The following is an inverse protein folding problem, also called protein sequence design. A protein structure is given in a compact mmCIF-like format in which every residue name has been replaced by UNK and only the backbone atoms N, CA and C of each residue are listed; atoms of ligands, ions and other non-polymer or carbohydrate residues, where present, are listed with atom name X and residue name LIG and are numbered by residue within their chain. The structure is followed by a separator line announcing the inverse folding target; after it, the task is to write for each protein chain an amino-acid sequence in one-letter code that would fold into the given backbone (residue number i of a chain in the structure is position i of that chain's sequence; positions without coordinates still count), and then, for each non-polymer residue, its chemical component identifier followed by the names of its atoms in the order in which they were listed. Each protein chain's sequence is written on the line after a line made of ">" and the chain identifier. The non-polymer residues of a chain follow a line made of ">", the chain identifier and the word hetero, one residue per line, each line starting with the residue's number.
data_IF_517928387393
#
_entry.id   IF_517928387393
#
_cell.length_a   1.000
_cell.length_b   1.000
_cell.length_c   1.000
_cell.angle_alpha   90.00
_cell.angle_beta   90.00
_cell.angle_gamma   90.00
#
_symmetry.space_group_name_H-M   'P 1'
#
loop_
_entity.id
_entity.type
_entity.pdbx_description
1 polymer ?
#
# COMPACT_ATOMS: atom_id res chain seq x y z
N UNK A 1 -3.63 -8.27 9.14
CA UNK A 1 -2.45 -7.84 9.37
C UNK A 1 -2.98 -7.07 10.92
N UNK A 2 -1.99 -7.14 11.89
CA UNK A 2 -2.48 -6.31 12.65
C UNK A 2 -1.19 -5.11 13.06
N UNK A 3 -1.91 -4.05 12.59
CA UNK A 3 -1.01 -2.87 12.37
C UNK A 3 -0.88 -2.35 13.88
N UNK A 4 0.19 -2.20 15.03
CA UNK A 4 0.29 -1.42 15.67
C UNK A 4 -0.42 -0.12 15.82
N UNK A 5 -1.03 0.45 16.30
CA UNK A 5 -1.58 2.13 15.77
C UNK A 5 -0.61 2.96 16.60
N UNK A 6 0.27 2.24 17.85
CA UNK A 6 1.27 3.15 18.13
C UNK A 6 2.73 3.31 17.40
N UNK A 7 3.09 2.14 16.16
CA UNK A 7 4.12 2.99 15.89
C UNK A 7 3.94 2.75 14.51
N UNK A 8 3.53 3.83 13.90
CA UNK A 8 3.52 4.24 12.64
C UNK A 8 4.89 3.90 11.64
N UNK A 9 4.16 3.34 10.28
CA UNK A 9 5.28 2.37 9.44
C UNK A 9 6.07 1.49 10.00
N UNK A 10 5.23 0.47 10.63
CA UNK A 10 5.73 -0.93 11.10
C UNK A 10 4.48 -2.13 10.88
N UNK A 11 4.50 -2.99 10.88
CA UNK A 11 3.55 -4.16 10.54
C UNK A 11 3.74 -5.46 11.25
N UNK A 12 3.05 -6.25 12.24
CA UNK A 12 3.44 -7.75 12.40
C UNK A 12 3.65 -8.63 11.09
N UNK A 13 4.51 -8.94 11.29
CA UNK A 13 4.91 -10.76 10.06
C UNK A 13 4.73 -11.39 11.25
N UNK A 14 4.07 -12.87 11.07
CA UNK A 14 4.56 -13.63 11.74
C UNK A 14 5.40 -14.62 11.13
N UNK A 15 6.30 -15.16 12.07
CA UNK A 15 7.43 -15.87 11.36
C UNK A 15 7.52 -16.74 10.63
N UNK A 16 8.13 -17.53 9.75
CA UNK A 16 7.79 -18.64 9.34
C UNK A 16 7.98 -19.75 9.96
N UNK A 17 7.32 -20.93 9.90
CA UNK A 17 7.41 -22.03 10.41
C UNK A 17 8.64 -22.86 10.54
N UNK A 18 9.48 -23.36 11.35
CA UNK A 18 10.54 -23.85 11.16
C UNK A 18 10.61 -25.24 10.08
N UNK A 19 11.26 -25.39 9.00
CA UNK A 19 10.95 -26.15 8.29
C UNK A 19 12.97 -26.87 7.85
N UNK A 20 12.13 -28.13 7.68
CA UNK A 20 13.01 -29.42 7.90
C UNK A 20 13.85 -29.04 6.65
N UNK A 21 14.90 -28.46 6.58
CA UNK A 21 16.10 -28.56 5.95
C UNK A 21 16.92 -30.02 6.06
N UNK A 22 17.17 -30.69 5.08
CA UNK A 22 17.72 -32.03 5.31
C UNK A 22 19.27 -31.60 6.55
N UNK A 23 18.86 -32.68 7.44
CA UNK A 23 20.42 -33.00 8.32
C UNK A 23 20.60 -31.91 9.76
N UNK A 24 19.61 -30.39 9.17
CA UNK A 24 19.68 -29.06 10.46
C UNK A 24 18.23 -29.02 11.16
N UNK A 25 18.06 -28.86 12.24
CA UNK A 25 16.92 -28.92 12.60
C UNK A 25 17.15 -27.03 13.50
N UNK A 26 16.87 -26.31 12.07
CA UNK A 26 17.28 -24.92 12.82
C UNK A 26 15.91 -24.22 13.78
N UNK A 27 16.47 -24.42 14.96
CA UNK A 27 15.51 -23.75 15.90
C UNK A 27 14.87 -22.44 15.87
N UNK A 28 14.23 -22.33 15.02
CA UNK A 28 13.28 -20.73 14.44
C UNK A 28 12.20 -20.84 16.02
N UNK A 29 12.72 -20.40 16.41
CA UNK A 29 11.85 -19.44 17.35
C UNK A 29 10.04 -19.25 16.86
N UNK A 30 8.95 -19.79 17.65
CA UNK A 30 7.79 -19.49 17.09
C UNK A 30 7.36 -17.73 17.86
N UNK A 31 6.97 -17.24 17.32
CA UNK A 31 6.72 -15.29 17.57
C UNK A 31 6.20 -14.59 16.22
N UNK A 32 7.04 -13.33 16.22
CA UNK A 32 6.16 -12.79 15.57
C UNK A 32 7.46 -11.34 14.87
N UNK A 33 7.59 -10.43 14.07
CA UNK A 33 8.37 -9.96 13.88
C UNK A 33 8.23 -8.55 13.50
N UNK A 34 8.33 -7.63 13.88
CA UNK A 34 8.19 -6.20 13.74
C UNK A 34 9.19 -5.96 12.42
N UNK A 35 8.33 -5.97 11.47
CA UNK A 35 8.65 -5.29 9.77
C UNK A 35 8.03 -4.19 9.29
N UNK A 36 9.01 -3.27 9.05
CA UNK A 36 8.91 -1.95 8.02
C UNK A 36 7.91 -1.82 7.01
N UNK A 37 6.72 -1.59 7.01
CA UNK A 37 5.86 -0.90 5.86
C UNK A 37 6.37 -0.39 4.83
N UNK A 38 6.64 -1.20 3.33
CA UNK A 38 7.24 -0.75 2.19
C UNK A 38 7.08 0.73 1.94
N UNK A 39 8.16 1.55 1.98
CA UNK A 39 8.05 2.77 1.38
C UNK A 39 7.25 3.12 0.11
N UNK A 40 6.46 3.78 0.29
CA UNK A 40 5.85 4.44 -1.05
C UNK A 40 6.27 4.45 -1.86
N UNK A 41 6.20 4.20 -3.62
CA UNK A 41 7.20 4.20 -4.86
C UNK A 41 6.40 5.59 -5.21
N UNK A 42 8.57 6.04 -5.61
CA UNK A 42 8.20 7.60 -5.80
C UNK A 42 7.52 7.98 -7.31
N UNK A 43 6.74 9.07 -7.32
CA UNK A 43 6.26 8.84 -8.51
C UNK A 43 6.49 9.71 -9.33
N UNK A 44 6.88 9.49 -10.61
CA UNK A 44 7.28 10.00 -11.70
C UNK A 44 6.60 11.65 -11.98
N UNK A 45 7.11 12.26 -12.81
CA UNK A 45 6.15 13.74 -13.27
C UNK A 45 5.00 13.70 -14.23
N UNK A 46 4.88 12.86 -14.59
CA UNK A 46 3.78 12.48 -15.37
C UNK A 46 2.33 12.15 -14.16
N UNK A 47 2.77 11.32 -13.47
CA UNK A 47 1.86 10.12 -12.66
C UNK A 47 1.85 11.10 -11.34
N UNK A 48 2.48 12.29 -10.64
CA UNK A 48 2.40 13.54 -10.08
C UNK A 48 0.90 14.40 -10.94
N UNK A 49 0.98 14.70 -12.07
CA UNK A 49 0.42 15.43 -12.63
C UNK A 49 -1.37 15.00 -12.54
N UNK A 50 -0.83 13.61 -13.00
CA UNK A 50 -2.75 13.17 -12.86
C UNK A 50 -2.96 12.64 -11.85
N UNK A 51 -2.30 12.71 -10.50
CA UNK A 51 -2.34 12.49 -9.37
C UNK A 51 -3.18 13.85 -8.66
N UNK A 52 -2.61 15.18 -9.19
CA UNK A 52 -3.13 16.42 -8.49
C UNK A 52 -4.03 16.41 -9.66
N UNK A 53 -4.22 16.60 -10.97
CA UNK A 53 -5.50 16.38 -11.19
C UNK A 53 -6.69 15.65 -11.04
N UNK A 54 -6.16 14.22 -10.97
CA UNK A 54 -6.97 13.74 -9.67
C UNK A 54 -8.04 14.11 -8.41
N UNK A 55 -6.99 14.69 -8.02
CA UNK A 55 -7.52 15.17 -6.15
C UNK A 55 -8.60 16.54 -6.22
N UNK A 56 -7.47 17.45 -7.63
CA UNK A 56 -8.91 18.16 -7.88
C UNK A 56 -10.13 18.32 -8.72
N UNK A 57 -10.52 17.11 -9.11
CA UNK A 57 -11.69 16.66 -9.49
C UNK A 57 -12.69 15.85 -8.75
N UNK A 58 -11.87 15.82 -7.22
CA UNK A 58 -12.47 15.12 -6.12
C UNK A 58 -12.59 13.33 -6.19
N UNK A 59 -11.58 13.06 -6.97
CA UNK A 59 -11.24 11.37 -7.09
C UNK A 59 -10.66 11.15 -5.67
N UNK A 60 -11.13 10.09 -5.09
CA UNK A 60 -10.55 9.50 -3.59
C UNK A 60 -10.82 8.20 -3.79
N UNK A 61 -10.63 7.65 -2.72
CA UNK A 61 -10.62 5.93 -2.14
C UNK A 61 -12.18 5.82 -1.59
N UNK A 62 -12.45 5.35 -2.32
CA UNK A 62 -13.97 5.36 -1.78
C UNK A 62 -15.19 5.78 -2.26
N UNK A 63 -14.84 6.57 -3.37
CA UNK A 63 -15.62 7.09 -4.36
C UNK A 63 -16.87 6.02 -5.40
N UNK A 64 -18.24 6.73 -5.32
CA UNK A 64 -18.48 5.63 -6.11
C UNK A 64 -18.15 5.14 -7.75
N UNK A 65 -18.57 4.01 -7.88
CA UNK A 65 -18.17 3.72 -9.86
C UNK A 65 -18.49 4.56 -10.63
N UNK A 66 -19.76 5.01 -10.23
CA UNK A 66 -20.64 5.90 -11.43
C UNK A 66 -19.71 7.59 -11.47
N UNK A 67 -19.18 8.23 -9.99
CA UNK A 67 -18.82 9.08 -9.75
C UNK A 67 -17.23 9.50 -10.37
N UNK A 68 -17.08 8.08 -10.65
CA UNK A 68 -15.14 8.11 -10.87
C UNK A 68 -15.50 8.35 -12.26
N UNK A 69 -16.42 7.40 -13.14
CA UNK A 69 -16.61 7.82 -14.61
C UNK A 69 -16.74 9.17 -14.77
N UNK A 70 -18.16 9.36 -14.12
CA UNK A 70 -18.18 11.00 -14.77
C UNK A 70 -16.95 11.91 -14.44
N UNK A 71 -16.17 11.57 -12.91
CA UNK A 71 -14.85 12.80 -12.99
C UNK A 71 -14.28 12.34 -14.17
N UNK A 72 -13.74 10.69 -14.37
CA UNK A 72 -12.95 10.98 -15.24
C UNK A 72 -12.98 11.27 -16.97
N UNK A 73 -14.13 11.53 -17.58
CA UNK A 73 -14.54 11.74 -18.86
C UNK A 73 -14.73 13.18 -18.54
N UNK A 74 -15.15 14.01 -17.62
CA UNK A 74 -15.88 15.32 -17.88
C UNK A 74 -14.40 16.30 -16.77
N UNK A 75 -14.08 15.88 -16.37
CA UNK A 75 -13.21 16.49 -15.79
C UNK A 75 -11.56 16.45 -15.76
N UNK A 76 -11.33 15.44 -15.97
CA UNK A 76 -9.61 15.45 -16.13
C UNK A 76 -9.02 15.73 -17.32
N UNK A 77 -9.59 15.62 -18.80
CA UNK A 77 -9.45 15.98 -19.67
C UNK A 77 -9.08 17.44 -19.73
N UNK A 78 -9.78 18.45 -18.93
CA UNK A 78 -9.51 19.88 -19.19
C UNK A 78 -8.53 20.36 -18.08
N UNK A 79 -7.16 19.56 -17.79
CA UNK A 79 -6.63 19.52 -16.68
C UNK A 79 -5.33 19.38 -17.13
N UNK A 80 -5.22 19.10 -18.70
CA UNK A 80 -3.65 18.88 -18.85
C UNK A 80 -3.20 19.82 -20.21
#
# INVERSE_FOLDING_TARGET
>A
MAVFKSLSGYYIKGRPKAHRLEGITTRQHAGFVLSRLPKDYPLTAPQRRVKEAAKSCGIHTGISRSALVTAMKDCIPGKF
#
